data_IF_841536520851
#
_entry.id   IF_841536520851
#
_cell.length_a   1.000
_cell.length_b   1.000
_cell.length_c   1.000
_cell.angle_alpha   90.00
_cell.angle_beta   90.00
_cell.angle_gamma   90.00
#
_symmetry.space_group_name_H-M   'P 1'
#
loop_
_entity.id
_entity.type
_entity.pdbx_description
1 polymer ?
#
# COMPACT_ATOMS: atom_id res chain seq x y z
N UNK A 1 -15.36 -24.46 -15.91
CA UNK A 1 -13.84 -24.95 -15.02
C UNK A 1 -11.89 -24.31 -15.94
N UNK A 2 -11.81 -22.82 -15.46
CA UNK A 2 -10.88 -22.46 -15.97
C UNK A 2 -9.57 -22.82 -15.09
N UNK A 3 -8.47 -23.47 -16.02
CA UNK A 3 -7.32 -23.96 -14.99
C UNK A 3 -6.58 -22.54 -14.57
N UNK A 4 -5.76 -22.88 -13.53
CA UNK A 4 -4.77 -21.67 -12.60
C UNK A 4 -3.73 -22.22 -12.95
N UNK A 5 -3.35 -21.36 -13.84
CA UNK A 5 -1.53 -21.99 -14.49
C UNK A 5 -1.20 -21.04 -13.49
N UNK A 6 -0.29 -21.92 -12.23
CA UNK A 6 0.85 -21.61 -11.32
C UNK A 6 2.42 -21.51 -12.35
N UNK A 7 2.47 -20.51 -12.43
CA UNK A 7 3.71 -20.10 -12.32
C UNK A 7 4.37 -19.45 -11.41
N UNK A 8 5.05 -19.97 -10.50
CA UNK A 8 6.16 -20.38 -9.30
C UNK A 8 7.39 -20.12 -9.99
N UNK A 9 8.12 -19.08 -10.49
CA UNK A 9 9.33 -19.06 -10.91
C UNK A 9 10.31 -19.53 -9.32
N UNK A 10 10.57 -20.72 -9.28
CA UNK A 10 11.70 -21.02 -8.67
C UNK A 10 12.77 -21.38 -9.10
N UNK A 11 13.45 -20.15 -9.60
CA UNK A 11 15.18 -19.98 -9.74
C UNK A 11 15.65 -19.47 -9.39
N UNK A 12 16.80 -19.43 -8.37
CA UNK A 12 17.87 -19.58 -7.79
C UNK A 12 18.40 -19.48 -6.39
N UNK A 13 18.57 -20.91 -5.88
CA UNK A 13 18.75 -21.40 -4.76
C UNK A 13 20.07 -22.36 -4.86
N UNK A 14 21.06 -22.45 -5.27
CA UNK A 14 21.91 -23.23 -5.18
C UNK A 14 23.12 -22.67 -4.37
N UNK A 15 23.60 -22.93 -3.62
CA UNK A 15 25.20 -23.23 -2.97
C UNK A 15 25.53 -22.58 -1.73
N UNK A 16 25.47 -23.45 -0.22
CA UNK A 16 25.45 -23.21 0.51
C UNK A 16 25.80 -23.66 2.01
N UNK A 17 26.57 -24.75 1.97
CA UNK A 17 26.28 -26.13 3.07
C UNK A 17 26.40 -25.01 4.74
N UNK A 18 26.35 -25.69 5.59
CA UNK A 18 26.48 -25.27 7.10
C UNK A 18 25.50 -25.78 7.99
N UNK A 19 25.31 -26.78 9.13
CA UNK A 19 25.14 -27.48 9.73
C UNK A 19 23.78 -26.62 10.80
N UNK A 20 22.72 -27.60 11.25
CA UNK A 20 21.77 -26.91 11.98
C UNK A 20 22.20 -26.67 13.65
N UNK A 21 22.30 -25.98 14.42
CA UNK A 21 22.19 -26.48 16.12
C UNK A 21 20.91 -27.17 16.99
N UNK A 22 20.76 -28.13 16.80
CA UNK A 22 19.81 -28.53 17.92
C UNK A 22 19.43 -27.62 19.37
N UNK A 23 18.47 -27.20 19.71
CA UNK A 23 18.39 -26.34 21.13
C UNK A 23 17.57 -27.41 21.73
N UNK A 24 18.20 -27.81 23.13
CA UNK A 24 17.67 -28.57 23.69
C UNK A 24 16.44 -27.82 24.71
N UNK A 25 15.24 -28.66 24.42
CA UNK A 25 13.96 -28.11 25.72
C UNK A 25 14.23 -28.38 27.09
N UNK A 26 14.60 -26.99 27.47
CA UNK A 26 14.11 -27.95 29.14
C UNK A 26 13.32 -26.79 29.96
N UNK A 27 12.37 -27.50 30.45
CA UNK A 27 11.09 -27.61 31.24
C UNK A 27 11.84 -27.12 32.70
N UNK A 28 11.03 -26.41 33.55
CA UNK A 28 11.31 -25.90 35.10
C UNK A 28 10.09 -25.33 35.25
N UNK A 29 9.09 -26.24 36.37
CA UNK A 29 7.80 -25.22 37.19
C UNK A 29 8.71 -24.89 38.49
N UNK A 30 7.55 -24.09 38.80
CA UNK A 30 7.06 -23.22 40.16
C UNK A 30 7.84 -23.83 41.53
N UNK A 31 7.81 -23.23 43.00
CA UNK A 31 6.91 -22.13 43.36
C UNK A 31 7.56 -21.60 44.41
N UNK A 32 7.15 -20.83 45.12
CA UNK A 32 7.72 -20.26 46.57
C UNK A 32 7.45 -19.01 46.98
N UNK A 33 6.28 -17.93 47.42
CA UNK A 33 5.91 -17.07 47.59
C UNK A 33 6.59 -16.20 49.03
N UNK A 34 6.28 -14.77 49.41
CA UNK A 34 5.98 -14.15 50.34
C UNK A 34 5.81 -12.79 50.18
N UNK A 35 4.53 -12.42 50.61
CA UNK A 35 3.50 -11.01 50.75
C UNK A 35 4.17 -9.49 51.31
N UNK A 36 4.10 -8.79 50.56
CA UNK A 36 3.73 -7.53 51.05
C UNK A 36 3.16 -6.42 50.33
N UNK A 37 2.15 -5.82 50.69
CA UNK A 37 1.22 -4.81 50.71
C UNK A 37 1.90 -3.32 50.05
N UNK A 38 1.23 -2.95 49.47
CA UNK A 38 0.47 -1.54 49.05
C UNK A 38 1.42 -0.05 48.73
N UNK A 39 1.36 0.25 47.24
CA UNK A 39 0.51 2.06 47.71
C UNK A 39 0.36 2.34 46.11
N UNK A 40 -0.83 2.16 45.64
CA UNK A 40 -1.57 3.08 44.56
C UNK A 40 -1.45 4.56 44.74
N UNK A 41 -0.36 4.80 43.19
CA UNK A 41 0.06 6.24 43.15
C UNK A 41 -1.08 6.70 42.07
N UNK A 42 -2.40 7.27 42.11
CA UNK A 42 -2.88 7.91 40.86
C UNK A 42 -2.28 8.95 40.51
N UNK A 43 -1.90 9.39 39.68
CA UNK A 43 -0.70 10.40 38.75
C UNK A 43 -2.14 11.07 37.85
N UNK A 44 -2.91 11.95 38.39
CA UNK A 44 -3.36 13.28 37.54
C UNK A 44 -3.28 13.30 35.89
N UNK A 45 -3.84 13.07 35.31
CA UNK A 45 -3.93 13.27 33.88
C UNK A 45 -4.06 14.86 33.44
N UNK A 46 -2.86 15.53 33.52
CA UNK A 46 -2.93 17.26 33.14
C UNK A 46 -4.07 17.60 31.69
N UNK A 47 -4.95 17.65 32.08
CA UNK A 47 -5.78 18.80 30.92
C UNK A 47 -5.18 20.00 30.67
N UNK A 48 -4.45 19.32 29.34
CA UNK A 48 -3.64 20.55 28.10
C UNK A 48 -4.72 21.34 27.38
N UNK A 49 -5.24 22.76 28.19
CA UNK A 49 -6.05 23.43 27.95
C UNK A 49 -7.14 23.63 26.15
N UNK A 50 -8.46 23.51 26.09
CA UNK A 50 -8.27 23.20 24.56
C UNK A 50 -8.78 24.99 24.21
N UNK A 51 -7.44 25.01 23.48
CA UNK A 51 -7.38 26.34 22.34
C UNK A 51 -8.79 26.37 21.31
N UNK A 52 -9.65 27.44 21.84
CA UNK A 52 -10.96 27.57 21.23
C UNK A 52 -10.65 28.10 20.07
N UNK A 53 -10.95 26.71 19.05
CA UNK A 53 -10.37 27.20 17.62
C UNK A 53 -11.58 27.16 17.01
N UNK A 54 -12.55 28.35 16.46
CA UNK A 54 -13.43 27.81 14.89
C UNK A 54 -13.36 27.32 13.86
N UNK A 55 -14.80 26.58 14.24
CA UNK A 55 -15.22 25.12 13.33
C UNK A 55 -14.29 25.23 11.79
N UNK A 56 -14.11 26.52 10.99
CA UNK A 56 -13.79 26.92 10.10
C UNK A 56 -11.83 26.34 9.87
N UNK A 57 -11.05 26.28 11.01
CA UNK A 57 -9.66 25.62 11.28
C UNK A 57 -9.89 24.27 11.51
N UNK A 58 -10.33 23.87 12.04
CA UNK A 58 -10.69 22.21 12.29
C UNK A 58 -10.59 21.75 10.70
N UNK A 59 -11.08 21.77 10.14
CA UNK A 59 -11.53 21.13 9.03
C UNK A 59 -10.00 21.53 8.17
N UNK A 60 -9.41 22.70 8.15
CA UNK A 60 -8.29 22.90 7.46
C UNK A 60 -7.11 21.45 7.78
N UNK A 61 -7.00 21.34 9.01
CA UNK A 61 -5.61 20.49 9.59
C UNK A 61 -6.45 18.86 9.28
N UNK A 62 -7.28 18.93 8.74
CA UNK A 62 -7.83 17.07 8.73
C UNK A 62 -7.11 16.56 7.29
N UNK A 63 -6.67 17.37 6.19
CA UNK A 63 -6.31 16.97 4.78
C UNK A 63 -4.48 16.56 5.60
N UNK A 64 -4.42 17.52 5.61
CA UNK A 64 -2.62 17.39 6.35
C UNK A 64 -2.55 16.26 7.53
N UNK A 65 -3.43 16.12 8.59
CA UNK A 65 -2.78 15.12 9.25
C UNK A 65 -2.90 13.80 8.61
N UNK A 66 -3.63 13.40 7.46
CA UNK A 66 -3.78 12.53 7.04
C UNK A 66 -2.65 12.48 5.99
N UNK A 67 -2.29 13.48 5.28
CA UNK A 67 -1.19 13.00 4.06
C UNK A 67 0.41 13.11 5.25
N UNK A 68 0.23 13.76 6.64
CA UNK A 68 1.89 13.38 7.16
C UNK A 68 2.27 12.22 7.79
N UNK A 69 0.45 11.68 7.92
CA UNK A 69 0.06 10.18 8.75
C UNK A 69 0.68 8.86 7.41
N UNK A 70 0.66 9.20 6.63
CA UNK A 70 0.97 8.22 5.09
C UNK A 70 2.41 8.55 4.48
N UNK A 71 3.13 9.76 4.84
CA UNK A 71 4.14 10.35 4.44
C UNK A 71 5.10 9.89 5.68
N UNK A 72 4.58 9.39 6.43
CA UNK A 72 5.61 8.81 7.79
C UNK A 72 5.45 7.23 7.52
N UNK A 73 4.74 6.54 6.99
CA UNK A 73 4.74 5.00 6.72
C UNK A 73 5.61 4.56 5.73
N UNK A 74 6.81 4.15 6.90
CA UNK A 74 7.75 3.41 5.95
C UNK A 74 7.59 2.30 4.98
N UNK A 75 8.31 2.12 4.00
CA UNK A 75 8.08 1.13 2.86
C UNK A 75 8.82 0.17 3.64
N UNK A 76 7.44 -1.18 4.01
CA UNK A 76 8.25 -2.20 4.16
C UNK A 76 8.31 -3.50 2.61
N UNK A 77 9.25 -3.90 2.57
CA UNK A 77 9.83 -4.93 1.17
C UNK A 77 8.72 -5.88 1.60
N UNK A 78 8.46 -6.37 0.39
CA UNK A 78 8.03 -7.79 -0.28
C UNK A 78 8.41 -9.22 1.28
N UNK A 79 9.23 -9.11 1.67
CA UNK A 79 9.21 -9.98 2.19
C UNK A 79 8.56 -9.66 3.83
N UNK A 80 8.57 -8.51 4.33
CA UNK A 80 8.45 -8.24 5.77
C UNK A 80 6.61 -7.81 5.26
N UNK A 81 6.28 -7.82 3.94
CA UNK A 81 4.80 -8.22 3.95
C UNK A 81 4.45 -9.71 3.75
N UNK A 82 4.99 -10.26 3.55
CA UNK A 82 4.53 -11.88 3.56
C UNK A 82 4.56 -12.16 4.89
N UNK A 83 5.60 -11.81 5.65
CA UNK A 83 5.16 -12.28 7.09
C UNK A 83 3.80 -11.19 8.20
N UNK A 84 3.57 -10.34 7.10
CA UNK A 84 1.81 -9.59 7.73
C UNK A 84 1.08 -10.65 8.23
N UNK A 85 0.15 -11.16 9.45
CA UNK A 85 -0.90 -11.19 10.35
C UNK A 85 -2.31 -11.20 8.80
N UNK A 86 -2.33 -10.36 8.49
CA UNK A 86 -3.14 -9.85 7.37
C UNK A 86 -2.38 -9.84 5.98
N UNK A 87 -1.52 -10.83 5.71
CA UNK A 87 -0.92 -10.99 3.83
C UNK A 87 -2.20 -11.46 2.95
N UNK A 88 -2.99 -12.97 3.78
CA UNK A 88 -3.91 -13.60 2.79
C UNK A 88 -5.30 -12.29 2.40
N UNK A 89 -5.33 -11.93 3.41
CA UNK A 89 -5.93 -10.71 3.05
C UNK A 89 -5.91 -9.52 2.12
N UNK A 90 -4.55 -8.81 2.15
CA UNK A 90 -4.34 -7.94 0.96
C UNK A 90 -3.92 -8.98 -0.21
N UNK A 91 -3.65 -9.97 -0.39
CA UNK A 91 -3.58 -11.07 -1.63
C UNK A 91 -5.20 -11.16 -2.26
N UNK A 92 -6.25 -11.38 -1.12
CA UNK A 92 -7.41 -11.56 -1.23
C UNK A 92 -7.83 -10.09 -1.92
N UNK A 93 -7.56 -8.71 -1.32
CA UNK A 93 -7.93 -7.65 -2.00
C UNK A 93 -7.55 -7.26 -3.23
N UNK A 94 -6.47 -7.64 -3.10
CA UNK A 94 -5.88 -7.58 -4.50
C UNK A 94 -6.26 -8.41 -5.77
N UNK A 95 -6.83 -9.50 -5.63
CA UNK A 95 -6.91 -10.55 -6.32
C UNK A 95 -9.03 -9.85 -6.86
N UNK A 96 -9.46 -9.42 -5.88
CA UNK A 96 -10.67 -8.53 -6.04
C UNK A 96 -10.70 -7.07 -6.95
N UNK A 97 -9.75 -6.80 -6.68
CA UNK A 97 -9.38 -5.58 -7.58
C UNK A 97 -8.82 -6.05 -8.62
N UNK A 98 -8.34 -7.06 -9.44
CA UNK A 98 -7.57 -7.26 -10.52
C UNK A 98 -9.33 -7.44 -11.34
N UNK A 99 -9.81 -8.52 -10.77
CA UNK A 99 -11.07 -8.73 -11.23
C UNK A 99 -12.48 -8.03 -11.94
N UNK A 100 -12.58 -6.71 -11.15
CA UNK A 100 -13.49 -5.84 -10.84
C UNK A 100 -12.70 -4.54 -11.86
N UNK A 101 -11.39 -4.95 -12.03
CA UNK A 101 -10.77 -3.82 -13.16
C UNK A 101 -10.59 -4.34 -14.39
N UNK A 102 -10.49 -5.81 -14.48
CA UNK A 102 -10.36 -6.86 -15.65
C UNK A 102 -12.25 -5.98 -16.62
N UNK A 103 -13.28 -6.33 -15.14
CA UNK A 103 -14.53 -6.09 -16.04
C UNK A 103 -15.01 -4.91 -16.33
N UNK A 104 -14.34 -4.25 -15.77
CA UNK A 104 -14.83 -2.78 -16.11
C UNK A 104 -14.19 -1.84 -17.46
N UNK A 105 -13.07 -2.80 -17.61
CA UNK A 105 -11.88 -2.28 -19.26
C UNK A 105 -13.00 -3.10 -19.88
N UNK A 106 -13.53 -4.23 -19.96
CA UNK A 106 -13.72 -4.99 -21.17
C UNK A 106 -15.31 -4.06 -21.67
N UNK A 107 -15.93 -3.94 -20.53
CA UNK A 107 -17.33 -2.76 -20.91
C UNK A 107 -16.78 -1.87 -21.29
N UNK A 108 -15.91 -1.10 -21.05
CA UNK A 108 -15.15 0.42 -21.71
C UNK A 108 -14.49 0.60 -22.77
N UNK A 109 -14.10 -0.61 -23.75
CA UNK A 109 -13.59 -0.71 -24.23
C UNK A 109 -14.30 -1.42 -25.68
N UNK A 110 -15.84 -1.14 -25.70
CA UNK A 110 -16.50 -1.92 -26.35
C UNK A 110 -17.04 -0.21 -27.48
N UNK A 111 -16.93 0.60 -26.42
CA UNK A 111 -16.73 2.00 -27.13
C UNK A 111 -15.80 3.38 -27.41
N UNK A 112 -14.41 2.55 -27.08
CA UNK A 112 -13.28 3.30 -27.06
C UNK A 112 -12.31 2.47 -27.47
N UNK A 113 -11.70 3.24 -28.24
CA UNK A 113 -10.15 2.32 -28.90
C UNK A 113 -8.79 3.28 -27.65
N UNK A 114 -8.43 4.11 -27.41
CA UNK A 114 -7.86 4.41 -25.75
C UNK A 114 -8.66 4.88 -24.95
N UNK A 115 -7.98 3.88 -24.09
CA UNK A 115 -8.24 4.01 -22.46
C UNK A 115 -7.34 5.01 -21.49
N UNK A 116 -7.91 6.45 -21.34
CA UNK A 116 -7.60 7.07 -20.26
C UNK A 116 -7.96 7.11 -18.79
N UNK A 117 -7.26 6.63 -17.42
CA UNK A 117 -8.04 6.12 -16.42
C UNK A 117 -7.17 7.46 -15.39
N UNK A 118 -8.23 7.41 -14.39
CA UNK A 118 -7.75 8.38 -13.33
C UNK A 118 -7.78 7.29 -11.75
N UNK A 119 -6.48 7.18 -11.11
CA UNK A 119 -6.37 6.71 -9.67
C UNK A 119 -6.28 7.77 -8.89
N UNK A 120 -7.46 7.70 -8.29
CA UNK A 120 -7.42 8.57 -7.08
C UNK A 120 -7.54 7.77 -5.66
N UNK A 121 -6.59 8.26 -4.95
CA UNK A 121 -6.21 7.55 -3.87
C UNK A 121 -4.95 6.69 -4.07
N UNK A 122 -3.83 6.67 -5.58
CA UNK A 122 -3.39 5.28 -6.05
C UNK A 122 -2.18 5.15 -5.07
N UNK A 123 -2.19 5.66 -3.68
CA UNK A 123 -1.02 5.70 -2.44
C UNK A 123 -0.17 4.86 -3.37
N UNK A 124 1.11 3.91 -2.88
CA UNK A 124 2.18 3.79 -3.52
C UNK A 124 2.43 3.15 -4.45
N UNK A 125 1.17 3.23 -5.59
CA UNK A 125 1.35 2.46 -6.87
C UNK A 125 0.81 0.87 -7.16
N UNK A 126 -0.34 0.24 -5.88
CA UNK A 126 -0.16 -0.98 -5.91
C UNK A 126 -1.17 -1.65 -7.20
N UNK A 127 -1.64 -0.84 -7.90
CA UNK A 127 -2.58 -1.38 -8.51
C UNK A 127 -1.63 -0.84 -9.85
N UNK A 128 -0.69 -0.82 -10.68
CA UNK A 128 0.00 -0.49 -11.88
C UNK A 128 0.10 -1.33 -12.74
N UNK A 129 0.98 -2.26 -12.04
CA UNK A 129 0.45 -3.53 -12.57
C UNK A 129 -1.17 -4.06 -13.46
N UNK A 130 -2.26 -4.15 -12.45
CA UNK A 130 -3.44 -4.38 -13.16
C UNK A 130 -3.34 -3.35 -14.56
N UNK A 131 -3.46 -1.96 -14.44
CA UNK A 131 -3.49 -0.70 -15.31
C UNK A 131 -2.75 -1.42 -16.62
N UNK A 132 -1.31 -1.98 -16.87
CA UNK A 132 -0.53 -3.00 -17.44
C UNK A 132 -0.95 -3.54 -18.10
N UNK A 133 -1.09 -4.44 -17.53
CA UNK A 133 -2.36 -5.96 -18.26
C UNK A 133 -3.42 -5.20 -18.70
N UNK A 134 -3.87 -4.44 -17.94
CA UNK A 134 -5.21 -3.71 -18.87
C UNK A 134 -4.98 -2.72 -20.16
N UNK A 135 -3.75 -2.86 -20.47
CA UNK A 135 -3.25 -2.13 -21.83
C UNK A 135 -4.42 -1.02 -22.06
N UNK A 136 -4.16 -0.13 -20.97
CA UNK A 136 -4.84 1.43 -21.18
C UNK A 136 -3.78 2.77 -21.92
N UNK A 137 -4.02 4.01 -22.27
CA UNK A 137 -3.34 4.26 -22.74
C UNK A 137 -2.35 5.59 -22.39
N UNK A 138 -3.32 6.28 -21.06
CA UNK A 138 -3.38 7.00 -20.26
C UNK A 138 -3.61 7.01 -18.67
N UNK A 139 -2.69 7.00 -17.79
CA UNK A 139 -2.99 6.97 -16.36
C UNK A 139 -2.66 8.10 -15.68
N UNK A 140 -3.26 9.07 -14.94
CA UNK A 140 -3.37 9.72 -14.20
C UNK A 140 -3.58 9.30 -12.39
N UNK A 141 -1.88 9.43 -11.93
CA UNK A 141 -2.26 8.83 -10.02
C UNK A 141 -2.40 10.02 -9.50
N UNK A 142 -3.21 9.92 -8.64
CA UNK A 142 -3.20 11.00 -7.63
C UNK A 142 -3.69 10.68 -6.28
N UNK A 143 -2.77 11.29 -5.13
CA UNK A 143 -2.72 11.18 -3.85
C UNK A 143 -2.39 11.67 -2.82
N UNK A 144 -3.22 12.35 -1.76
CA UNK A 144 -2.71 12.95 -0.60
C UNK A 144 -1.42 13.18 -0.51
N UNK A 145 -0.84 12.21 -0.34
CA UNK A 145 0.51 12.06 0.55
C UNK A 145 1.45 11.93 -0.62
N UNK A 146 2.46 12.78 -0.57
CA UNK A 146 3.52 13.55 -1.84
C UNK A 146 4.65 11.88 -1.88
N UNK A 147 4.66 11.80 -0.40
CA UNK A 147 5.68 10.62 -0.54
C UNK A 147 5.56 9.14 -1.19
N UNK A 148 3.77 9.25 -0.92
CA UNK A 148 3.07 7.66 -1.98
C UNK A 148 3.36 7.88 -3.20
N UNK A 149 2.79 9.27 -3.70
CA UNK A 149 3.18 9.64 -4.98
C UNK A 149 4.09 9.28 -5.66
N UNK A 150 5.41 9.60 -5.24
CA UNK A 150 6.90 9.47 -5.41
C UNK A 150 7.53 7.99 -5.45
N UNK A 151 6.67 7.64 -4.45
CA UNK A 151 6.74 5.99 -4.58
C UNK A 151 6.19 5.60 -5.57
N UNK A 152 4.81 5.92 -6.21
CA UNK A 152 3.88 5.35 -7.29
C UNK A 152 4.77 5.75 -8.64
N UNK A 153 5.36 7.04 -8.69
CA UNK A 153 6.01 7.07 -9.98
C UNK A 153 7.48 6.58 -10.21
N UNK A 154 8.01 6.09 -8.83
CA UNK A 154 9.39 5.03 -8.88
C UNK A 154 9.11 3.86 -9.55
N UNK A 155 7.67 3.68 -8.91
CA UNK A 155 7.59 1.95 -9.01
C UNK A 155 6.90 2.24 -11.07
N UNK A 156 6.55 3.13 -11.34
CA UNK A 156 6.20 3.22 -12.56
C UNK A 156 7.16 3.50 -13.51
N UNK A 157 8.58 3.99 -13.33
CA UNK A 157 9.14 3.89 -14.01
C UNK A 157 10.39 2.94 -13.94
N UNK A 158 10.47 2.00 -13.00
CA UNK A 158 10.83 0.91 -12.42
C UNK A 158 10.39 -0.01 -13.98
N UNK A 159 8.49 -0.12 -14.04
CA UNK A 159 8.17 -0.83 -14.49
C UNK A 159 8.78 -0.79 -16.14
N UNK A 160 8.37 0.70 -16.28
CA UNK A 160 8.77 1.10 -18.21
C UNK A 160 10.19 0.35 -18.46
N UNK A 161 11.29 0.70 -17.46
CA UNK A 161 12.62 0.20 -17.49
C UNK A 161 12.78 -1.13 -17.85
N UNK A 162 12.36 -2.02 -17.17
CA UNK A 162 11.75 -3.52 -16.96
C UNK A 162 11.26 -4.20 -18.05
N UNK A 163 10.44 -3.43 -18.44
CA UNK A 163 9.63 -3.85 -20.29
C UNK A 163 10.44 -4.11 -20.87
N UNK A 164 10.00 -5.22 -22.60
CA UNK A 164 11.09 -5.40 -23.49
C UNK A 164 10.49 -3.70 -24.80
N UNK A 165 11.23 -3.96 -24.95
CA UNK A 165 11.56 -2.63 -26.46
C UNK A 165 10.45 -2.35 -27.04
N UNK A 166 9.43 -3.74 -27.55
CA UNK A 166 8.32 -3.80 -28.01
C UNK A 166 7.06 -3.96 -27.38
N UNK A 167 7.21 -3.58 -25.37
CA UNK A 167 6.13 -3.88 -24.62
C UNK A 167 5.41 -2.47 -24.47
N UNK A 168 4.47 -1.90 -24.87
CA UNK A 168 4.05 -0.39 -25.08
C UNK A 168 3.31 -0.55 -23.62
N UNK A 169 3.81 0.24 -22.71
CA UNK A 169 3.04 1.10 -21.48
C UNK A 169 2.25 1.98 -21.94
N UNK A 170 1.61 2.21 -20.29
CA UNK A 170 0.75 3.45 -20.72
C UNK A 170 1.38 4.63 -20.35
N UNK A 171 1.16 6.27 -20.82
CA UNK A 171 1.50 7.32 -20.25
C UNK A 171 1.29 7.25 -19.17
N UNK A 172 2.30 7.99 -18.09
CA UNK A 172 1.70 8.36 -16.73
C UNK A 172 1.89 9.83 -16.28
N UNK A 173 1.10 10.30 -15.26
CA UNK A 173 1.14 11.18 -14.82
C UNK A 173 0.82 12.03 -13.09
N UNK A 174 1.04 11.99 -12.81
CA UNK A 174 1.45 11.99 -10.93
C UNK A 174 1.04 13.41 -10.27
N UNK A 175 0.05 13.38 -9.53
CA UNK A 175 -0.62 14.52 -8.45
C UNK A 175 -0.72 14.22 -7.70
N UNK A 176 0.17 15.18 -6.98
CA UNK A 176 -0.23 15.27 -5.35
C UNK A 176 -0.84 16.53 -5.14
N UNK A 177 -2.49 15.86 -4.58
CA UNK A 177 -3.35 16.88 -4.15
C UNK A 177 -4.28 16.01 -3.35
N UNK A 178 -5.07 17.33 -2.45
CA UNK A 178 -6.49 17.16 -1.49
C UNK A 178 -7.37 16.67 -2.79
N UNK A 179 -7.91 15.62 -3.11
CA UNK A 179 -8.80 15.68 -4.21
C UNK A 179 -10.25 15.67 -3.98
N UNK A 180 -10.58 15.91 -2.26
CA UNK A 180 -11.73 16.50 -1.79
C UNK A 180 -12.25 18.10 -1.65
N UNK A 181 -10.59 18.44 -1.91
CA UNK A 181 -10.98 19.61 -2.11
C UNK A 181 -10.28 21.25 -3.18
N UNK A 182 -9.66 19.90 -4.13
CA UNK A 182 -9.09 20.59 -5.49
C UNK A 182 -9.77 20.21 -6.41
N UNK A 183 -10.03 21.02 -7.21
CA UNK A 183 -10.67 20.60 -8.65
C UNK A 183 -9.43 20.29 -9.65
N UNK A 184 -8.97 19.30 -9.97
CA UNK A 184 -8.47 18.99 -10.99
C UNK A 184 -8.37 19.24 -12.19
N UNK A 185 -8.12 19.78 -13.39
CA UNK A 185 -8.97 20.45 -14.44
C UNK A 185 -7.62 18.67 -14.94
N UNK A 186 -8.36 17.83 -15.54
CA UNK A 186 -8.12 17.02 -16.11
C UNK A 186 -7.87 17.02 -17.90
N UNK A 187 -7.02 17.42 -18.63
CA UNK A 187 -7.44 17.04 -19.94
C UNK A 187 -7.22 15.33 -20.70
N UNK A 188 -8.31 14.75 -20.00
CA UNK A 188 -8.36 13.41 -20.45
C UNK A 188 -8.62 12.51 -21.91
#
# INVERSE_FOLDING_TARGET
MAEIDQVVDLSEAEGGNGQLPSREFREGAREGGSSSVGQKATTKRKHEEEEDCSPSKKLRGHGEKVATHYNSLQETGLAARSQSRIFYMRNFNNWLKSVLIGEILDKVRQGHRELSVLDLGCGKGGDLLKWKKGHISRLVCADIAAVSVEQCQGRYEDMKKRGHHNERIFSAEFITADCSKVQTTLSL
#
